data_IF_177231829427
#
_entry.id   IF_177231829427
#
_cell.length_a   1.000
_cell.length_b   1.000
_cell.length_c   1.000
_cell.angle_alpha   90.00
_cell.angle_beta   90.00
_cell.angle_gamma   90.00
#
_symmetry.space_group_name_H-M   'P 1'
#
loop_
_entity.id
_entity.type
_entity.pdbx_description
1 polymer ?
#
# COMPACT_ATOMS: atom_id res chain seq x y z
N UNK A 1 -28.55 -5.11 54.80
CA UNK A 1 -28.11 -4.01 53.78
C UNK A 1 -26.34 -4.05 53.44
N UNK A 2 -25.92 -5.36 53.11
CA UNK A 2 -24.70 -5.50 52.59
C UNK A 2 -24.13 -5.72 51.54
N UNK A 3 -25.37 -6.26 50.58
CA UNK A 3 -24.67 -6.44 49.50
C UNK A 3 -24.95 -5.12 48.22
N UNK A 4 -25.58 -4.28 48.39
CA UNK A 4 -25.14 -3.20 46.90
C UNK A 4 -23.38 -2.49 47.09
N UNK A 5 -22.83 -2.50 48.67
CA UNK A 5 -21.36 -2.41 48.19
C UNK A 5 -20.51 -3.47 47.72
N UNK A 6 -20.61 -4.30 47.48
CA UNK A 6 -20.53 -5.49 46.72
C UNK A 6 -20.34 -5.27 44.99
N UNK A 7 -21.52 -5.07 44.79
CA UNK A 7 -21.94 -4.69 43.54
C UNK A 7 -21.25 -3.31 42.47
N UNK A 8 -21.22 -2.43 43.98
CA UNK A 8 -20.78 -1.48 43.40
C UNK A 8 -19.33 -2.03 43.41
N UNK A 9 -18.36 -1.91 44.10
CA UNK A 9 -17.19 -2.60 43.64
C UNK A 9 -16.83 -3.67 42.59
N UNK A 10 -17.75 -4.39 42.23
CA UNK A 10 -17.89 -5.52 41.50
C UNK A 10 -17.44 -4.85 39.74
N UNK A 11 -18.72 -3.59 39.69
CA UNK A 11 -19.14 -2.79 38.54
C UNK A 11 -17.74 -2.04 38.60
N UNK A 12 -17.38 -1.35 39.28
CA UNK A 12 -16.09 -0.54 39.29
C UNK A 12 -14.70 -0.79 39.12
N UNK A 13 -14.81 -2.84 39.17
CA UNK A 13 -13.25 -3.56 38.44
C UNK A 13 -13.85 -3.69 37.18
N UNK A 14 -15.08 -4.06 36.85
CA UNK A 14 -15.16 -4.07 35.39
C UNK A 14 -14.72 -2.77 34.68
N UNK A 15 -15.09 -1.63 34.39
CA UNK A 15 -14.85 -0.44 34.34
C UNK A 15 -13.33 -0.32 34.00
N UNK A 16 -12.97 0.06 35.51
CA UNK A 16 -11.40 -0.28 35.55
C UNK A 16 -10.42 -1.05 34.16
N UNK A 17 -10.62 -2.77 33.97
CA UNK A 17 -10.50 -3.79 33.46
C UNK A 17 -10.82 -3.27 31.69
N UNK A 18 -12.09 -2.58 31.75
CA UNK A 18 -12.50 -2.01 29.75
C UNK A 18 -10.95 -0.82 29.61
N UNK A 19 -11.03 -0.34 30.42
CA UNK A 19 -10.10 1.46 30.42
C UNK A 19 -9.06 1.18 29.54
N UNK A 20 -8.24 0.04 30.95
CA UNK A 20 -7.17 -0.21 30.54
C UNK A 20 -6.78 -1.21 29.56
N UNK A 21 -8.04 -2.54 29.05
CA UNK A 21 -7.89 -2.78 27.26
C UNK A 21 -7.61 -2.09 26.96
N UNK A 22 -8.66 -0.48 26.39
CA UNK A 22 -8.76 0.34 25.35
C UNK A 22 -7.54 0.87 25.39
N UNK A 23 -6.93 1.14 26.55
CA UNK A 23 -5.58 2.25 26.44
C UNK A 23 -4.41 1.52 25.89
N UNK A 24 -4.29 -0.33 26.41
CA UNK A 24 -3.37 -1.22 25.40
C UNK A 24 -3.29 -1.46 24.16
N UNK A 25 -4.97 -1.41 23.73
CA UNK A 25 -5.13 -1.17 22.19
C UNK A 25 -4.35 -0.24 21.56
N UNK A 26 -4.95 1.35 22.39
CA UNK A 26 -4.73 1.96 21.51
C UNK A 26 -2.72 2.24 21.45
N UNK A 27 -2.29 1.81 22.72
CA UNK A 27 -0.39 2.07 22.78
C UNK A 27 -0.24 0.99 21.62
N UNK A 28 -1.00 -0.13 21.51
CA UNK A 28 -0.09 -1.29 20.16
C UNK A 28 -0.78 -0.47 18.65
N UNK A 29 -1.68 0.32 18.84
CA UNK A 29 -1.84 0.91 17.50
C UNK A 29 -0.94 1.71 17.12
N UNK A 30 -0.63 2.71 18.06
CA UNK A 30 0.53 3.66 17.90
C UNK A 30 1.91 2.85 17.77
N UNK A 31 2.05 2.15 18.36
CA UNK A 31 3.53 1.12 17.95
C UNK A 31 3.24 0.54 16.71
N UNK A 32 2.32 0.19 16.38
CA UNK A 32 2.31 -0.33 14.99
C UNK A 32 2.43 0.49 14.03
N UNK A 33 1.93 1.80 13.82
CA UNK A 33 1.97 2.88 12.92
C UNK A 33 3.26 3.86 13.37
N UNK A 34 4.19 3.21 13.99
CA UNK A 34 5.69 4.23 14.16
C UNK A 34 6.30 2.93 13.31
N UNK A 35 6.24 1.60 13.17
CA UNK A 35 6.46 0.34 13.14
C UNK A 35 7.01 0.28 11.61
N UNK A 36 5.28 0.50 11.07
CA UNK A 36 5.89 0.96 9.34
C UNK A 36 6.34 2.02 8.98
N UNK A 37 6.07 3.11 9.53
CA UNK A 37 7.40 4.44 9.24
C UNK A 37 8.57 4.28 9.48
N UNK A 38 9.36 3.18 10.63
CA UNK A 38 10.62 2.81 10.67
C UNK A 38 11.05 2.31 9.59
N UNK A 39 10.01 0.97 8.93
CA UNK A 39 10.63 0.27 7.98
C UNK A 39 10.98 0.53 6.79
N UNK A 40 10.36 1.79 6.09
CA UNK A 40 9.97 2.60 5.61
C UNK A 40 11.14 3.58 5.00
N UNK A 41 11.67 3.97 6.50
CA UNK A 41 12.55 4.80 6.41
C UNK A 41 13.93 4.01 6.27
N UNK A 42 14.08 2.87 6.90
CA UNK A 42 14.53 1.99 6.41
C UNK A 42 15.56 1.48 5.19
N UNK A 43 14.24 1.14 4.52
CA UNK A 43 14.22 0.84 2.96
C UNK A 43 14.66 1.84 2.30
N UNK A 44 14.00 2.90 2.30
CA UNK A 44 14.58 4.37 1.64
C UNK A 44 16.49 4.60 1.74
N UNK A 45 17.10 4.56 3.02
CA UNK A 45 18.02 4.54 4.09
C UNK A 45 19.02 3.28 2.65
N UNK A 46 18.47 1.65 3.29
CA UNK A 46 19.64 0.89 2.31
C UNK A 46 19.61 1.07 1.04
N UNK A 47 18.97 1.61 0.15
CA UNK A 47 18.81 1.76 -1.30
C UNK A 47 18.99 2.84 -1.51
N UNK A 48 20.21 3.97 -0.97
CA UNK A 48 20.87 5.19 -1.48
C UNK A 48 20.27 5.74 -2.27
N UNK A 49 19.12 6.49 -2.14
CA UNK A 49 18.66 7.36 -2.45
C UNK A 49 19.31 8.91 -3.16
N UNK A 50 19.65 8.61 -4.29
CA UNK A 50 20.43 10.30 -4.60
C UNK A 50 19.32 11.18 -4.40
N UNK A 51 20.33 12.45 -3.79
CA UNK A 51 19.59 13.96 -3.59
C UNK A 51 19.08 14.49 -4.84
N UNK A 52 19.47 14.23 -6.19
CA UNK A 52 18.99 14.32 -7.21
C UNK A 52 17.60 13.87 -7.72
N UNK A 53 17.04 13.07 -7.06
CA UNK A 53 15.43 13.14 -7.48
C UNK A 53 15.07 13.12 -6.26
N UNK A 54 13.60 14.31 -6.10
CA UNK A 54 12.93 14.25 -5.07
C UNK A 54 11.64 13.65 -4.69
N UNK A 55 12.46 12.08 -5.01
CA UNK A 55 11.55 10.66 -4.81
C UNK A 55 11.74 10.32 -3.39
N UNK A 56 11.17 10.54 -2.08
CA UNK A 56 11.58 9.77 -1.25
C UNK A 56 11.55 7.93 -0.88
N UNK A 57 11.16 7.33 -2.63
CA UNK A 57 11.26 5.68 -2.24
C UNK A 57 11.64 5.52 -3.40
N UNK A 58 12.54 4.63 -3.51
CA UNK A 58 12.94 3.86 -4.75
C UNK A 58 11.69 3.58 -5.52
N UNK A 59 11.82 3.35 -7.13
CA UNK A 59 10.38 2.77 -8.06
C UNK A 59 11.23 1.46 -8.62
N UNK A 60 10.37 0.73 -9.24
CA UNK A 60 11.09 -0.64 -9.69
C UNK A 60 10.38 -0.15 -11.20
N UNK A 61 10.85 -0.68 -12.06
CA UNK A 61 9.87 -0.57 -13.26
C UNK A 61 9.61 -2.15 -13.40
N UNK A 62 8.26 -2.56 -14.12
CA UNK A 62 7.89 -3.62 -13.97
C UNK A 62 7.89 -4.20 -15.41
N UNK A 63 8.64 -5.17 -16.23
CA UNK A 63 9.04 -5.77 -17.24
C UNK A 63 7.66 -6.20 -17.86
N UNK A 64 8.17 -6.09 -19.41
CA UNK A 64 6.86 -6.48 -20.00
C UNK A 64 6.50 -7.31 -20.00
N UNK A 65 7.21 -8.81 -19.61
CA UNK A 65 6.85 -9.72 -19.66
C UNK A 65 6.19 -10.30 -18.39
N UNK A 66 6.49 -9.52 -16.97
CA UNK A 66 5.32 -9.60 -15.65
C UNK A 66 4.12 -8.89 -16.26
N UNK A 67 3.05 -9.43 -15.60
CA UNK A 67 1.92 -9.13 -15.60
C UNK A 67 1.16 -8.52 -14.11
N UNK A 68 1.61 -7.47 -13.85
CA UNK A 68 0.68 -6.75 -13.03
C UNK A 68 -0.66 -5.70 -12.75
N UNK A 69 -1.46 -6.61 -12.53
CA UNK A 69 -3.03 -5.93 -13.03
C UNK A 69 -3.51 -5.66 -11.16
N UNK A 70 -3.57 -3.92 -11.55
CA UNK A 70 -4.80 -3.57 -10.37
C UNK A 70 -6.07 -3.34 -10.69
N UNK A 71 -7.10 -4.14 -9.96
CA UNK A 71 -8.68 -4.41 -10.34
C UNK A 71 -9.30 -3.04 -9.62
N UNK A 72 -9.77 -2.39 -9.68
CA UNK A 72 -10.88 -1.11 -8.64
C UNK A 72 -11.81 -2.17 -8.46
N UNK A 73 -12.14 -2.04 -7.06
CA UNK A 73 -13.33 -2.40 -6.16
C UNK A 73 -14.21 -1.54 -6.13
N UNK A 74 -13.86 -0.15 -5.46
CA UNK A 74 -14.70 0.70 -4.97
C UNK A 74 -15.93 0.48 -5.80
N UNK A 75 -16.86 1.36 -5.36
CA UNK A 75 -18.59 1.10 -6.09
C UNK A 75 -18.38 1.93 -7.34
N UNK A 76 -18.18 2.95 -7.15
CA UNK A 76 -17.48 4.33 -8.38
C UNK A 76 -16.74 3.97 -9.51
N UNK A 77 -16.16 2.99 -9.18
CA UNK A 77 -14.79 2.35 -10.12
C UNK A 77 -14.64 1.14 -10.14
N UNK A 78 -15.64 0.22 -10.15
CA UNK A 78 -15.64 -1.35 -9.56
C UNK A 78 -15.46 -2.19 -11.10
N UNK A 79 -14.74 -2.67 -11.44
CA UNK A 79 -14.69 -3.59 -12.48
C UNK A 79 -13.55 -2.77 -13.66
N UNK A 80 -13.13 -1.60 -12.82
CA UNK A 80 -11.78 -0.44 -13.92
C UNK A 80 -10.31 -1.51 -13.68
N UNK A 81 -9.51 -1.79 -14.47
CA UNK A 81 -8.55 -2.22 -14.53
C UNK A 81 -7.87 -1.33 -15.04
N UNK A 82 -6.32 -1.40 -14.57
CA UNK A 82 -4.99 -0.74 -14.94
C UNK A 82 -3.54 -1.66 -15.00
N UNK A 83 -2.97 -1.81 -15.72
CA UNK A 83 -1.77 -2.37 -15.69
C UNK A 83 -0.74 -1.79 -15.15
N UNK A 84 0.07 -1.95 -14.08
CA UNK A 84 1.52 -1.45 -13.64
C UNK A 84 2.49 -1.27 -14.64
N UNK A 85 3.16 0.07 -14.87
CA UNK A 85 4.74 -0.11 -15.25
C UNK A 85 5.52 0.65 -14.12
N UNK A 86 5.15 1.00 -13.49
CA UNK A 86 6.34 1.12 -12.17
C UNK A 86 5.56 0.88 -10.96
N UNK A 87 6.04 0.62 -9.83
CA UNK A 87 5.91 0.37 -8.39
C UNK A 87 6.99 1.02 -7.20
N UNK A 88 6.28 1.13 -6.35
CA UNK A 88 7.05 1.88 -4.97
C UNK A 88 6.07 1.41 -3.93
N UNK A 89 7.28 1.19 -3.08
CA UNK A 89 6.34 1.03 -1.32
C UNK A 89 5.32 2.23 -1.16
N UNK A 90 5.12 3.43 -1.66
CA UNK A 90 4.50 4.59 -2.01
C UNK A 90 2.63 4.58 -2.83
N UNK A 91 3.60 4.51 -4.28
CA UNK A 91 2.53 4.40 -5.00
C UNK A 91 2.78 3.24 -6.73
N UNK A 92 1.88 3.70 -7.52
CA UNK A 92 2.27 2.73 -8.95
C UNK A 92 1.92 3.75 -9.85
N UNK A 93 3.03 3.28 -11.05
CA UNK A 93 2.51 4.18 -12.34
C UNK A 93 1.75 3.02 -13.09
N UNK A 94 0.80 3.17 -13.76
CA UNK A 94 -0.13 2.34 -14.08
C UNK A 94 -0.12 3.06 -16.09
N UNK A 95 -0.82 1.93 -16.81
CA UNK A 95 -1.13 2.01 -17.51
C UNK A 95 -3.15 1.92 -17.76
N UNK A 96 -3.89 2.64 -17.60
CA UNK A 96 -4.96 2.09 -17.67
C UNK A 96 -5.63 1.38 -18.53
N UNK A 97 -6.94 0.30 -18.36
CA UNK A 97 -7.37 -0.32 -19.99
C UNK A 97 -8.17 0.56 -20.01
N UNK A 98 -9.24 1.31 -19.23
CA UNK A 98 -10.29 2.40 -19.73
C UNK A 98 -10.46 4.15 -19.96
N UNK A 99 -10.58 4.41 -20.10
CA UNK A 99 -10.50 6.16 -20.67
C UNK A 99 -10.28 6.93 -19.87
N UNK A 100 -9.35 7.92 -19.43
CA UNK A 100 -8.44 8.57 -18.48
C UNK A 100 -9.49 9.51 -17.53
N UNK A 101 -11.02 9.87 -18.43
CA UNK A 101 -12.13 10.69 -18.00
C UNK A 101 -12.63 10.50 -16.70
N UNK A 102 -12.43 8.80 -16.29
CA UNK A 102 -13.34 7.56 -15.83
C UNK A 102 -13.10 7.88 -14.28
N UNK A 103 -11.39 8.41 -14.22
CA UNK A 103 -10.85 8.41 -13.14
C UNK A 103 -10.27 9.76 -13.05
N UNK A 104 -10.77 10.52 -12.37
CA UNK A 104 -10.55 11.83 -11.68
C UNK A 104 -9.37 12.21 -11.32
N UNK A 105 -8.75 13.08 -11.55
CA UNK A 105 -7.09 13.56 -10.43
C UNK A 105 -7.83 13.80 -8.96
N UNK A 106 -6.82 13.58 -7.91
CA UNK A 106 -7.31 13.59 -6.58
C UNK A 106 -8.47 12.89 -6.06
N UNK A 107 -8.81 11.67 -6.85
CA UNK A 107 -10.04 10.68 -6.61
C UNK A 107 -9.29 9.51 -5.72
N UNK A 108 -9.93 9.43 -5.15
CA UNK A 108 -9.68 8.80 -3.74
C UNK A 108 -10.38 7.31 -3.96
N UNK A 109 -9.82 6.62 -4.23
CA UNK A 109 -10.27 4.93 -4.79
C UNK A 109 -9.94 3.87 -3.19
N UNK A 110 -11.13 3.08 -3.03
CA UNK A 110 -10.95 2.29 -1.99
C UNK A 110 -10.95 0.68 -2.41
N UNK A 111 -10.35 -0.30 -1.65
CA UNK A 111 -9.78 -1.76 -2.00
C UNK A 111 -9.19 -2.09 -3.15
N UNK A 112 -8.66 -1.74 -3.58
CA UNK A 112 -7.76 -1.98 -5.02
C UNK A 112 -7.01 -3.36 -4.94
N UNK A 113 -7.25 -4.06 -5.33
CA UNK A 113 -6.71 -5.49 -5.60
C UNK A 113 -5.70 -5.45 -6.80
N UNK A 114 -4.40 -5.89 -6.40
CA UNK A 114 -3.29 -5.78 -6.94
C UNK A 114 -2.79 -7.27 -7.22
N UNK A 115 -2.99 -7.94 -8.71
CA UNK A 115 -2.61 -9.28 -8.79
C UNK A 115 -1.50 -9.48 -8.93
N UNK A 116 -0.32 -9.91 -8.94
CA UNK A 116 1.05 -9.92 -9.03
C UNK A 116 1.36 -11.70 -9.36
N UNK A 117 3.14 -12.29 -10.14
CA UNK A 117 2.44 -13.16 -10.56
C UNK A 117 2.99 -14.15 -9.30
N UNK A 118 3.24 -13.34 -7.81
CA UNK A 118 3.36 -14.09 -6.89
C UNK A 118 2.18 -14.13 -5.83
N UNK A 119 1.67 -13.10 -6.01
CA UNK A 119 1.10 -12.93 -4.61
C UNK A 119 -0.60 -12.00 -5.35
N UNK A 120 -1.34 -11.95 -4.24
CA UNK A 120 -2.75 -11.14 -4.23
C UNK A 120 -2.74 -10.30 -3.60
N UNK A 121 -2.33 -8.83 -2.87
CA UNK A 121 -3.18 -8.11 -1.90
C UNK A 121 -3.90 -7.01 -2.62
N UNK A 122 -4.41 -6.27 -1.12
CA UNK A 122 -5.61 -5.11 -1.48
C UNK A 122 -4.91 -3.85 -0.67
N UNK A 123 -4.87 -3.09 -1.72
CA UNK A 123 -4.34 -1.47 -0.71
C UNK A 123 -5.86 -0.83 -0.48
N UNK A 124 -5.79 -0.48 1.04
CA UNK A 124 -7.41 0.23 1.05
C UNK A 124 -7.51 1.55 0.71
N UNK A 125 -6.73 2.00 0.78
CA UNK A 125 -7.12 3.50 0.08
C UNK A 125 -5.83 4.08 -1.00
N UNK A 126 -6.19 4.81 -1.92
CA UNK A 126 -5.29 5.04 -3.29
C UNK A 126 -5.80 6.58 -3.81
N UNK A 127 -5.16 7.19 -3.63
CA UNK A 127 -5.21 8.41 -4.68
C UNK A 127 -4.86 8.55 -5.92
N UNK A 128 -5.24 9.49 -6.77
CA UNK A 128 -5.32 9.50 -8.19
C UNK A 128 -4.64 11.12 -8.15
N UNK A 129 -2.83 10.78 -8.00
CA UNK A 129 -2.26 11.93 -8.17
C UNK A 129 -1.55 12.28 -9.39
N UNK A 130 -1.67 11.47 -10.62
CA UNK A 130 -1.32 12.20 -11.67
C UNK A 130 -1.94 11.48 -13.29
N UNK A 131 -2.48 12.33 -14.17
CA UNK A 131 -2.99 11.63 -15.17
C UNK A 131 -2.09 11.97 -16.44
N UNK A 132 -1.89 12.03 -17.02
CA UNK A 132 -0.96 12.43 -18.58
C UNK A 132 -1.82 12.37 -20.06
N UNK A 133 -2.41 13.14 -20.40
CA UNK A 133 -3.33 12.89 -21.44
C UNK A 133 -2.76 12.61 -23.02
N UNK A 134 -1.39 12.59 -23.00
CA UNK A 134 -0.50 12.63 -23.97
C UNK A 134 -0.91 11.16 -24.65
N UNK A 135 -1.86 11.12 -26.26
CA UNK A 135 -2.19 10.38 -26.69
C UNK A 135 -1.51 8.31 -27.11
N UNK A 136 -0.10 8.61 -26.81
CA UNK A 136 0.95 7.78 -26.89
C UNK A 136 0.78 7.05 -25.49
N UNK A 137 0.88 7.94 -24.23
CA UNK A 137 1.44 7.75 -22.87
C UNK A 137 0.10 7.89 -22.26
N UNK A 138 -0.60 7.03 -22.29
CA UNK A 138 -2.38 6.98 -21.21
C UNK A 138 -0.95 6.77 -19.92
N UNK A 139 -0.67 7.45 -19.12
CA UNK A 139 -0.34 6.76 -17.64
C UNK A 139 -1.33 7.78 -16.64
N UNK A 140 -1.58 6.97 -15.70
CA UNK A 140 -1.70 7.25 -14.14
C UNK A 140 -0.63 7.18 -13.00
N UNK A 141 -0.46 7.69 -11.90
CA UNK A 141 0.15 7.58 -10.91
C UNK A 141 -1.16 7.17 -10.28
N UNK A 142 -0.73 6.86 -8.72
CA UNK A 142 -1.57 6.43 -8.14
C UNK A 142 -0.49 6.74 -6.86
N UNK A 143 -1.00 7.00 -5.50
CA UNK A 143 0.00 7.33 -3.94
C UNK A 143 -1.11 6.11 -3.13
N UNK A 144 0.02 5.39 -2.38
CA UNK A 144 -1.03 5.09 -1.57
C UNK A 144 -0.93 5.44 0.04
N UNK A 145 -2.24 5.65 0.13
CA UNK A 145 -2.35 6.92 0.88
C UNK A 145 -2.77 5.51 2.76
N UNK A 146 -3.11 4.30 2.45
CA UNK A 146 -3.21 3.57 3.66
C UNK A 146 -3.54 2.00 2.99
N UNK A 147 -2.63 1.29 3.55
CA UNK A 147 -2.90 -0.13 3.49
C UNK A 147 -2.29 -1.27 4.58
N UNK A 148 -2.81 -2.23 4.76
CA UNK A 148 -3.08 -3.12 6.06
C UNK A 148 -1.16 -3.56 5.99
N UNK A 149 -0.99 -4.25 7.26
CA UNK A 149 0.47 -4.63 7.51
C UNK A 149 0.98 -5.91 6.83
N UNK A 150 -0.19 -6.54 7.02
CA UNK A 150 0.02 -7.88 6.10
C UNK A 150 -0.07 -7.93 4.46
N UNK A 151 -0.73 -6.63 4.42
CA UNK A 151 -0.73 -6.38 2.84
C UNK A 151 0.24 -5.38 2.44
N UNK A 152 0.59 -4.69 3.20
CA UNK A 152 2.16 -4.02 2.63
C UNK A 152 3.39 -5.37 2.80
N UNK A 153 3.44 -6.23 3.79
CA UNK A 153 4.47 -7.23 3.76
C UNK A 153 4.59 -8.23 2.03
N UNK A 154 3.38 -8.09 1.08
CA UNK A 154 2.83 -8.76 0.26
C UNK A 154 3.36 -7.95 -0.37
N UNK A 155 3.14 -6.41 -0.80
CA UNK A 155 4.04 -5.57 -1.77
C UNK A 155 5.44 -5.46 -1.27
N UNK A 156 5.83 -5.86 -0.01
CA UNK A 156 7.38 -5.58 -0.07
C UNK A 156 8.13 -6.99 -1.10
N UNK A 157 7.20 -8.25 -0.29
CA UNK A 157 7.67 -9.21 -1.17
C UNK A 157 7.97 -9.37 -2.57
N UNK A 158 6.86 -8.97 -3.06
CA UNK A 158 6.75 -8.49 -4.46
C UNK A 158 7.91 -7.52 -5.14
N UNK A 159 8.32 -6.59 -4.50
CA UNK A 159 9.27 -5.50 -4.93
C UNK A 159 10.45 -6.43 -4.33
N UNK A 160 10.73 -7.28 -3.42
CA UNK A 160 12.05 -8.41 -3.66
C UNK A 160 12.04 -9.04 -4.99
N UNK A 161 11.12 -10.12 -5.29
CA UNK A 161 11.33 -10.75 -6.22
C UNK A 161 11.42 -10.13 -7.68
N UNK A 162 10.70 -8.88 -7.56
CA UNK A 162 11.02 -8.02 -8.91
C UNK A 162 12.46 -7.51 -9.03
N UNK A 163 13.13 -7.38 -7.87
CA UNK A 163 14.59 -7.03 -7.46
C UNK A 163 15.57 -7.96 -8.46
N UNK A 164 15.01 -9.17 -7.86
CA UNK A 164 15.61 -10.85 -8.00
C UNK A 164 15.73 -11.46 -9.44
N UNK A 165 14.24 -10.60 -10.12
CA UNK A 165 13.75 -11.16 -11.27
C UNK A 165 14.53 -10.28 -12.45
N UNK A 166 14.94 -8.89 -12.15
CA UNK A 166 15.43 -7.86 -13.17
C UNK A 166 16.81 -8.37 -12.41
N UNK A 167 17.46 -8.75 -11.44
CA UNK A 167 19.05 -9.26 -11.45
C UNK A 167 19.15 -10.14 -12.46
N UNK A 168 18.30 -10.88 -12.66
CA UNK A 168 18.58 -12.46 -12.96
C UNK A 168 18.51 -12.40 -14.39
N UNK A 169 17.96 -11.40 -14.94
CA UNK A 169 17.62 -11.07 -16.63
C UNK A 169 18.88 -10.37 -17.07
N UNK A 170 19.41 -9.45 -16.34
CA UNK A 170 20.65 -8.66 -16.46
C UNK A 170 21.74 -9.49 -16.55
N UNK A 171 22.03 -10.52 -16.02
CA UNK A 171 22.21 -11.71 -15.79
C UNK A 171 22.64 -12.40 -17.36
N UNK A 172 21.58 -12.58 -18.02
CA UNK A 172 21.06 -13.50 -18.81
C UNK A 172 21.88 -12.41 -20.10
N UNK A 173 21.48 -11.51 -19.93
CA UNK A 173 21.84 -10.68 -21.09
C UNK A 173 23.20 -9.99 -21.52
N UNK A 174 23.74 -10.41 -20.45
CA UNK A 174 25.63 -10.34 -20.08
C UNK A 174 26.29 -11.44 -20.79
N UNK A 175 25.71 -12.75 -20.77
CA UNK A 175 26.48 -14.24 -21.19
C UNK A 175 26.19 -14.16 -22.81
#
# INVERSE_FOLDING_TARGET
MNNVSGVLQFSMGIIALIVFVTIIYFILEKRKKKNITRRFRKFSEDHKVSRKNLRAVPRVTVPGDLEVILTLTDNAYSGLKARALDLSLSGFSVKPDFPLRKLPLNAVIKNVVVTTPINQFVIKEMRTVRIDHQIEKRLMAFHIENVDEDQFEHLQQFMAYLDEFLRKKSEEETT
#
